data_IF_856610629669
#
_entry.id   IF_856610629669
#
_cell.length_a   1.000
_cell.length_b   1.000
_cell.length_c   1.000
_cell.angle_alpha   90.00
_cell.angle_beta   90.00
_cell.angle_gamma   90.00
#
_symmetry.space_group_name_H-M   'P 1'
#
loop_
_entity.id
_entity.type
_entity.pdbx_description
1 polymer ?
#
# COMPACT_ATOMS: atom_id res chain seq x y z
N UNK A 1 14.18 -4.19 -22.04
CA UNK A 1 13.70 -2.56 -22.51
C UNK A 1 12.48 -2.30 -22.26
N UNK A 2 12.90 -1.13 -22.41
CA UNK A 2 11.43 -0.14 -21.89
C UNK A 2 10.89 -0.23 -23.36
N UNK A 3 9.42 -0.31 -23.87
CA UNK A 3 8.69 -0.75 -24.79
C UNK A 3 7.88 0.41 -25.02
N UNK A 4 7.30 0.92 -23.52
CA UNK A 4 6.36 1.55 -23.30
C UNK A 4 6.38 2.39 -22.32
N UNK A 5 6.45 3.99 -22.48
CA UNK A 5 6.74 5.03 -21.55
C UNK A 5 6.25 6.46 -21.68
N UNK A 6 4.63 6.41 -21.17
CA UNK A 6 3.92 7.58 -21.21
C UNK A 6 2.98 7.98 -20.28
N UNK A 7 3.15 9.46 -20.34
CA UNK A 7 1.97 9.84 -19.01
C UNK A 7 0.71 10.07 -19.70
N UNK A 8 -0.03 10.02 -18.85
CA UNK A 8 -1.37 10.59 -19.75
C UNK A 8 -2.01 11.69 -18.95
N UNK A 9 -2.73 12.58 -19.24
CA UNK A 9 -3.63 13.91 -19.26
C UNK A 9 -4.68 13.20 -17.52
N UNK A 10 -4.57 13.84 -16.71
CA UNK A 10 -4.83 13.93 -15.15
C UNK A 10 -6.84 13.80 -15.70
N UNK A 11 -7.40 14.45 -16.26
CA UNK A 11 -9.02 14.65 -17.30
C UNK A 11 -9.39 12.95 -18.18
N UNK A 12 -8.07 11.97 -18.00
CA UNK A 12 -8.61 10.87 -18.98
C UNK A 12 -9.47 10.55 -18.09
N UNK A 13 -10.63 9.42 -18.85
CA UNK A 13 -11.69 9.14 -18.47
C UNK A 13 -11.60 7.41 -18.77
N UNK A 14 -11.01 7.30 -19.86
CA UNK A 14 -11.16 5.85 -20.90
C UNK A 14 -9.58 5.29 -21.02
N UNK A 15 -9.37 4.75 -20.21
CA UNK A 15 -7.93 3.85 -20.55
C UNK A 15 -7.36 2.89 -21.38
N UNK A 16 -8.82 2.31 -21.90
CA UNK A 16 -8.74 1.25 -22.97
C UNK A 16 -7.53 1.20 -24.10
N UNK A 17 -8.04 2.72 -24.87
CA UNK A 17 -6.61 2.91 -25.56
C UNK A 17 -5.32 3.11 -25.34
N UNK A 18 -4.86 3.25 -24.20
CA UNK A 18 -3.86 3.40 -23.41
C UNK A 18 -3.54 2.02 -23.65
N UNK A 19 -4.29 1.24 -22.84
CA UNK A 19 -4.23 -0.41 -22.20
C UNK A 19 -3.61 -0.93 -23.69
N UNK A 20 -4.77 -1.02 -24.62
CA UNK A 20 -4.28 -1.59 -26.24
C UNK A 20 -3.07 -1.09 -26.67
N UNK A 21 -2.64 -0.20 -26.63
CA UNK A 21 -1.23 0.25 -27.00
C UNK A 21 -0.08 0.02 -26.61
N UNK A 22 -0.53 -0.39 -25.26
CA UNK A 22 0.73 -1.26 -24.28
C UNK A 22 0.73 -2.89 -24.48
N UNK A 23 -0.57 -2.84 -24.89
CA UNK A 23 -1.15 -4.64 -25.14
C UNK A 23 0.06 -4.81 -26.34
N UNK A 24 -0.30 -4.17 -27.22
CA UNK A 24 0.35 -4.03 -28.48
C UNK A 24 1.79 -4.45 -28.73
N UNK A 25 2.71 -3.61 -27.79
CA UNK A 25 4.11 -3.74 -27.71
C UNK A 25 4.31 -5.11 -26.81
N UNK A 26 4.02 -6.42 -26.74
CA UNK A 26 3.41 -7.47 -26.04
C UNK A 26 4.93 -7.34 -24.79
N UNK A 27 4.63 -6.63 -23.15
CA UNK A 27 5.57 -6.29 -22.55
C UNK A 27 5.63 -7.85 -21.58
N UNK A 28 6.77 -8.24 -21.14
CA UNK A 28 6.92 -9.07 -20.09
C UNK A 28 6.18 -8.51 -18.45
N UNK A 29 6.83 -6.97 -18.19
CA UNK A 29 6.02 -6.27 -17.50
C UNK A 29 5.42 -5.14 -17.73
N UNK A 30 4.41 -5.12 -16.86
CA UNK A 30 3.60 -3.70 -17.03
C UNK A 30 3.61 -3.25 -15.72
N UNK A 31 4.22 -2.17 -15.68
CA UNK A 31 4.32 -1.04 -14.15
C UNK A 31 3.48 0.37 -14.25
N UNK A 32 2.28 -0.28 -13.48
CA UNK A 32 1.29 0.86 -13.30
C UNK A 32 1.62 2.26 -12.44
N UNK A 33 2.19 3.36 -12.83
CA UNK A 33 2.13 4.54 -11.39
C UNK A 33 0.74 5.36 -11.60
N UNK A 34 -0.23 5.12 -10.46
CA UNK A 34 -1.31 6.04 -10.55
C UNK A 34 -2.46 6.45 -9.34
N UNK A 35 -2.82 7.10 -9.20
CA UNK A 35 -4.00 7.34 -8.48
C UNK A 35 -5.08 6.57 -8.36
N UNK A 36 -6.44 6.86 -7.33
CA UNK A 36 -7.38 5.81 -7.23
C UNK A 36 -8.27 6.45 -8.36
N UNK A 37 -8.63 7.18 -9.19
CA UNK A 37 -9.65 6.75 -10.34
C UNK A 37 -8.72 6.11 -11.34
N UNK A 38 -7.50 6.63 -11.97
CA UNK A 38 -6.73 6.14 -12.79
C UNK A 38 -6.28 4.63 -12.43
N UNK A 39 -6.16 4.31 -11.17
CA UNK A 39 -5.89 2.62 -10.91
C UNK A 39 -7.32 1.81 -11.21
N UNK A 40 -8.44 2.40 -10.96
CA UNK A 40 -9.77 1.62 -10.87
C UNK A 40 -9.95 1.61 -12.66
N UNK A 41 -9.50 2.61 -13.21
CA UNK A 41 -10.16 2.60 -14.75
C UNK A 41 -8.81 1.88 -15.38
N UNK A 42 -7.63 1.60 -14.99
CA UNK A 42 -6.63 0.98 -16.06
C UNK A 42 -6.61 -0.44 -15.19
N UNK A 43 -6.81 -1.31 -14.58
CA UNK A 43 -7.13 -2.13 -14.03
C UNK A 43 -8.64 -2.90 -14.84
N UNK A 44 -9.80 -2.06 -15.04
CA UNK A 44 -10.96 -2.30 -15.54
C UNK A 44 -10.67 -2.38 -16.83
N UNK A 45 -9.85 -1.72 -17.84
CA UNK A 45 -8.99 -1.52 -19.38
C UNK A 45 -8.44 -2.54 -19.41
N UNK A 46 -7.55 -3.05 -18.82
CA UNK A 46 -6.39 -4.18 -18.69
C UNK A 46 -7.58 -5.12 -18.72
N UNK A 47 -8.40 -5.81 -18.14
CA UNK A 47 -9.79 -6.84 -17.91
C UNK A 47 -10.17 -7.33 -19.24
N UNK A 48 -11.12 -5.71 -19.80
CA UNK A 48 -11.38 -6.16 -20.93
C UNK A 48 -10.98 -5.95 -21.92
N UNK A 49 -9.35 -5.65 -22.16
CA UNK A 49 -8.82 -5.54 -23.54
C UNK A 49 -8.19 -7.20 -23.25
N UNK A 50 -8.26 -7.80 -22.09
CA UNK A 50 -7.79 -9.63 -21.84
C UNK A 50 -5.95 -9.00 -22.04
N UNK A 51 -5.46 -8.21 -21.28
CA UNK A 51 -4.32 -7.39 -21.52
C UNK A 51 -3.88 -8.81 -20.01
N UNK A 52 -2.41 -9.16 -20.69
CA UNK A 52 -2.16 -10.37 -19.32
C UNK A 52 -0.27 -10.23 -20.07
N UNK A 53 0.09 -9.39 -19.10
CA UNK A 53 1.90 -9.58 -19.08
C UNK A 53 2.24 -10.27 -18.05
N UNK A 54 3.27 -10.81 -18.35
CA UNK A 54 3.95 -12.02 -17.66
C UNK A 54 3.49 -11.42 -15.62
N UNK A 55 4.09 -10.29 -15.37
CA UNK A 55 4.05 -9.61 -14.29
C UNK A 55 2.91 -8.18 -14.02
N UNK A 56 2.12 -7.67 -13.33
CA UNK A 56 1.56 -6.82 -13.33
C UNK A 56 1.63 -6.39 -12.18
N UNK A 57 1.77 -4.57 -12.06
CA UNK A 57 1.86 -4.45 -10.56
C UNK A 57 2.81 -2.89 -11.08
N UNK A 58 2.61 -2.41 -10.07
CA UNK A 58 2.55 -0.33 -9.96
C UNK A 58 2.88 0.19 -8.34
N UNK A 59 3.27 1.60 -8.77
CA UNK A 59 2.93 2.53 -7.81
C UNK A 59 1.70 2.64 -7.64
N UNK A 60 0.80 1.32 -7.33
CA UNK A 60 -0.60 2.03 -7.95
C UNK A 60 -1.48 3.00 -6.23
N UNK A 61 -1.25 3.79 -6.13
CA UNK A 61 -1.86 4.78 -4.54
C UNK A 61 -3.40 4.13 -4.58
N UNK A 62 -4.11 4.20 -5.31
CA UNK A 62 -5.58 3.70 -5.15
C UNK A 62 -5.57 2.15 -4.44
N UNK A 63 -5.57 1.31 -4.64
CA UNK A 63 -4.74 -0.15 -3.98
C UNK A 63 -4.54 0.44 -2.39
N UNK A 64 -4.31 0.92 -1.90
CA UNK A 64 -4.61 1.57 -0.60
C UNK A 64 -5.34 1.56 0.02
N UNK A 65 -6.82 1.85 -0.58
CA UNK A 65 -8.22 2.39 -0.41
C UNK A 65 -8.69 1.32 -0.29
N UNK A 66 -9.53 1.09 0.87
CA UNK A 66 -10.65 0.19 1.12
C UNK A 66 -11.66 -0.07 0.17
N UNK A 67 -12.17 1.27 0.15
CA UNK A 67 -13.52 1.50 -1.03
C UNK A 67 -12.58 0.72 -2.43
N UNK A 68 -11.34 1.21 -2.89
CA UNK A 68 -11.24 1.00 -4.07
C UNK A 68 -10.47 -0.62 -4.63
N UNK A 69 -10.36 -0.88 -3.42
CA UNK A 69 -9.93 -2.55 -2.84
C UNK A 69 -11.46 -3.65 -3.31
N UNK A 70 -12.61 -3.20 -2.20
CA UNK A 70 -13.49 -3.65 -2.41
C UNK A 70 -14.81 -3.67 -3.85
N UNK A 71 -13.99 -2.32 -4.92
CA UNK A 71 -15.20 -1.87 -5.90
C UNK A 71 -14.19 -2.70 -6.82
N UNK A 72 -12.67 -3.07 -7.15
CA UNK A 72 -11.98 -4.04 -8.02
C UNK A 72 -12.23 -5.41 -7.68
N UNK A 73 -12.15 -6.05 -5.83
CA UNK A 73 -12.65 -7.16 -5.87
C UNK A 73 -11.85 -8.36 -6.33
N UNK A 74 -11.64 -9.06 -7.38
CA UNK A 74 -11.63 -10.22 -7.72
C UNK A 74 -10.54 -10.13 -9.22
N UNK A 75 -11.04 -8.39 -10.06
CA UNK A 75 -9.79 -8.50 -10.23
C UNK A 75 -8.64 -7.50 -9.81
N UNK A 76 -8.25 -7.98 -8.51
CA UNK A 76 -7.02 -7.66 -8.22
C UNK A 76 -6.54 -8.67 -7.83
N UNK A 77 -6.56 -10.20 -8.37
CA UNK A 77 -5.99 -11.26 -8.19
C UNK A 77 -4.65 -11.27 -9.12
N UNK A 78 -3.28 -11.79 -8.63
CA UNK A 78 -2.07 -11.80 -9.31
C UNK A 78 -1.47 -10.37 -9.47
N UNK A 79 -1.88 -9.00 -9.12
CA UNK A 79 -1.91 -7.83 -9.01
C UNK A 79 -0.82 -7.64 -8.46
N UNK A 80 0.37 -6.92 -8.25
CA UNK A 80 1.57 -6.54 -7.60
C UNK A 80 1.73 -5.16 -7.17
N UNK A 81 1.81 -4.67 -5.97
CA UNK A 81 1.42 -3.42 -5.61
C UNK A 81 2.32 -3.10 -4.25
N UNK A 82 2.70 -2.23 -3.56
CA UNK A 82 3.64 -1.52 -2.22
C UNK A 82 2.31 -1.63 -1.64
N UNK A 83 2.78 -1.97 -0.52
CA UNK A 83 2.08 -1.32 0.99
C UNK A 83 3.14 -0.93 1.77
N UNK A 84 2.57 -0.46 3.36
CA UNK A 84 3.33 -0.26 4.33
C UNK A 84 3.39 -1.13 5.45
N UNK A 85 1.88 -0.91 5.92
CA UNK A 85 2.08 -1.32 7.15
C UNK A 85 0.23 -2.60 6.89
N UNK A 86 0.54 -3.83 7.26
CA UNK A 86 -0.35 -4.47 7.35
C UNK A 86 -0.62 -5.41 8.86
N UNK A 87 -1.66 -5.32 9.72
CA UNK A 87 -1.50 -6.19 10.65
C UNK A 87 -1.13 -7.57 10.96
N UNK A 88 -0.64 -8.06 9.89
CA UNK A 88 -0.01 -9.58 9.89
C UNK A 88 1.35 -9.58 9.12
N UNK A 89 1.90 -8.03 9.30
CA UNK A 89 3.35 -7.91 9.20
C UNK A 89 4.24 -8.02 9.86
N UNK A 90 5.23 -8.87 10.23
CA UNK A 90 5.82 -9.19 11.26
C UNK A 90 6.52 -8.14 12.15
N UNK A 91 6.90 -6.78 12.05
CA UNK A 91 7.16 -5.42 12.55
C UNK A 91 5.55 -4.95 13.15
N UNK A 92 4.20 -5.48 12.91
CA UNK A 92 3.06 -4.71 13.46
C UNK A 92 2.95 -5.30 15.11
N UNK A 93 2.72 -4.30 15.78
CA UNK A 93 3.66 -4.54 17.22
C UNK A 93 1.62 -4.69 17.45
N UNK A 94 1.76 -5.49 19.24
CA UNK A 94 0.39 -5.62 19.66
C UNK A 94 -0.60 -4.44 19.90
N UNK A 95 0.50 -3.16 20.40
CA UNK A 95 0.03 -2.16 20.15
C UNK A 95 -0.70 -1.48 19.00
N UNK A 96 -0.02 -1.83 18.06
CA UNK A 96 -0.45 -1.06 16.72
C UNK A 96 -1.50 -2.13 16.28
N UNK A 97 -2.43 -3.40 16.34
CA UNK A 97 -2.75 -4.14 16.21
C UNK A 97 -4.27 -3.72 17.04
N UNK A 98 -3.97 -3.48 18.41
CA UNK A 98 -4.97 -2.80 19.47
C UNK A 98 -5.94 -1.40 19.23
N UNK A 99 -4.69 -0.84 18.33
CA UNK A 99 -4.76 0.70 17.71
C UNK A 99 -6.13 0.33 16.73
N UNK A 100 -6.19 -0.54 15.63
CA UNK A 100 -6.17 -0.88 14.29
C UNK A 100 -7.71 -1.21 14.75
N UNK A 101 -8.20 -1.81 16.02
CA UNK A 101 -8.93 -2.54 16.45
C UNK A 101 -10.21 -1.56 16.95
N UNK A 102 -9.47 -0.53 17.50
CA UNK A 102 -10.47 0.41 18.30
C UNK A 102 -10.84 1.13 17.01
N UNK A 103 -9.51 1.35 16.05
CA UNK A 103 -10.46 2.72 14.67
C UNK A 103 -11.32 1.65 13.79
N UNK A 104 -11.13 0.71 13.75
CA UNK A 104 -12.04 0.08 12.65
C UNK A 104 -13.38 0.09 13.45
N UNK A 105 -13.68 -0.69 15.04
CA UNK A 105 -14.74 -0.37 15.54
C UNK A 105 -15.38 1.09 15.49
N UNK A 106 -15.05 2.17 14.88
CA UNK A 106 -15.18 3.58 14.56
C UNK A 106 -15.33 4.57 13.21
N UNK A 107 -14.56 3.54 12.43
CA UNK A 107 -14.87 4.12 10.80
C UNK A 107 -15.55 3.76 10.40
N UNK A 108 -16.62 2.73 10.10
CA UNK A 108 -17.76 3.27 9.57
C UNK A 108 -19.27 4.07 9.84
N UNK A 109 -18.98 4.51 11.17
CA UNK A 109 -19.63 5.80 11.87
C UNK A 109 -18.98 7.17 11.57
N UNK A 110 -17.69 7.21 11.81
CA UNK A 110 -16.92 8.21 11.25
C UNK A 110 -16.89 8.54 9.69
N UNK A 111 -17.45 7.79 9.02
CA UNK A 111 -17.71 7.87 6.91
C UNK A 111 -15.85 7.49 6.77
N UNK A 112 -14.88 6.98 7.28
CA UNK A 112 -13.04 7.20 6.74
C UNK A 112 -12.97 5.51 6.62
N UNK A 113 -11.81 5.32 5.94
CA UNK A 113 -11.33 4.25 5.83
C UNK A 113 -11.87 2.50 6.30
N UNK A 114 -12.40 1.98 5.59
CA UNK A 114 -12.98 0.91 6.66
C UNK A 114 -11.89 -0.06 7.22
N UNK A 115 -10.52 -0.71 6.81
CA UNK A 115 -9.52 -1.00 6.86
C UNK A 115 -8.39 -0.47 7.78
N UNK A 116 -8.12 0.29 7.36
CA UNK A 116 -7.30 1.51 8.31
C UNK A 116 -5.77 0.97 8.08
N UNK A 117 -5.37 0.59 7.03
CA UNK A 117 -4.01 -0.31 6.83
C UNK A 117 -3.18 1.58 6.25
N UNK A 118 -3.63 2.29 5.84
CA UNK A 118 -2.81 2.96 5.01
C UNK A 118 -2.26 4.15 5.75
N UNK A 119 -2.99 5.32 5.75
CA UNK A 119 -2.69 6.46 6.71
C UNK A 119 -3.41 6.42 8.28
N UNK A 120 -4.04 5.88 8.66
CA UNK A 120 -4.30 6.03 10.25
C UNK A 120 -3.24 5.65 10.88
N UNK A 121 -2.46 4.67 11.00
CA UNK A 121 -1.83 3.97 11.73
C UNK A 121 -0.38 4.84 11.59
N UNK A 122 -0.07 5.63 10.58
CA UNK A 122 1.17 7.25 10.17
C UNK A 122 0.72 8.15 11.17
N UNK A 123 -0.73 8.33 10.79
CA UNK A 123 -1.11 9.47 11.44
C UNK A 123 -0.53 9.83 13.03
N UNK A 124 -1.41 8.79 13.40
CA UNK A 124 -1.26 8.35 15.09
C UNK A 124 0.72 7.98 14.88
N UNK A 125 0.96 7.55 14.39
CA UNK A 125 2.66 7.45 15.18
C UNK A 125 3.46 8.59 14.49
N UNK A 126 2.97 9.70 13.95
CA UNK A 126 3.56 10.50 13.63
C UNK A 126 3.48 11.45 15.25
N UNK A 127 1.95 11.54 15.61
CA UNK A 127 1.38 12.15 17.02
C UNK A 127 2.61 11.97 18.17
N UNK A 128 3.02 10.48 18.32
CA UNK A 128 3.41 9.23 19.29
C UNK A 128 4.90 9.79 19.29
N UNK A 129 5.44 9.74 17.91
CA UNK A 129 6.68 10.74 17.69
C UNK A 129 6.83 12.43 17.94
N UNK A 130 6.16 13.20 17.77
CA UNK A 130 5.80 14.60 18.49
C UNK A 130 5.63 14.42 19.72
N UNK A 131 4.63 13.54 20.56
CA UNK A 131 4.27 13.96 21.71
C UNK A 131 5.47 13.19 22.76
N UNK A 132 6.26 12.40 22.15
CA UNK A 132 7.75 11.73 22.92
C UNK A 132 8.77 12.64 22.60
N UNK A 133 8.92 14.07 21.43
CA UNK A 133 10.02 14.31 21.54
C UNK A 133 9.80 15.75 22.16
N UNK A 134 8.74 16.48 22.25
CA UNK A 134 8.21 17.69 22.66
C UNK A 134 8.34 17.53 24.44
N UNK A 135 7.98 16.24 24.47
CA UNK A 135 8.08 16.16 26.52
C UNK A 135 9.52 15.53 26.84
N UNK A 136 10.30 15.15 26.06
CA UNK A 136 11.65 14.99 26.10
C UNK A 136 12.70 16.22 26.20
N UNK A 137 12.40 17.28 25.10
CA UNK A 137 13.07 18.26 25.21
C UNK A 137 12.30 19.75 25.88
N UNK A 138 11.17 19.21 26.84
CA UNK A 138 10.59 20.45 27.38
C UNK A 138 9.96 21.65 26.43
N UNK A 139 9.30 21.30 25.18
CA UNK A 139 8.95 22.38 24.38
C UNK A 139 9.32 21.96 22.76
N UNK A 140 8.78 22.99 21.90
CA UNK A 140 9.11 23.33 20.52
C UNK A 140 9.64 23.76 20.02
N UNK A 141 11.12 23.84 20.33
CA UNK A 141 12.22 24.42 19.86
C UNK A 141 12.60 23.43 18.35
N UNK A 142 12.02 23.72 16.92
CA UNK A 142 12.53 22.77 16.11
C UNK A 142 13.47 22.17 15.79
N UNK A 143 14.71 22.97 16.51
CA UNK A 143 16.63 22.37 16.16
C UNK A 143 16.18 21.15 17.50
N UNK A 144 15.91 21.62 18.76
CA UNK A 144 16.15 20.49 19.93
C UNK A 144 15.53 19.31 19.36
N UNK A 145 14.10 19.55 18.83
CA UNK A 145 13.39 18.02 17.87
C UNK A 145 13.93 17.58 17.19
N UNK A 146 14.69 18.42 16.47
CA UNK A 146 15.21 17.65 15.43
C UNK A 146 16.45 16.86 16.21
N UNK A 147 17.01 17.25 16.54
CA UNK A 147 17.88 16.70 17.55
C UNK A 147 17.84 15.16 18.15
N UNK A 148 16.85 15.88 18.84
CA UNK A 148 16.17 14.68 19.36
C UNK A 148 15.58 12.88 18.70
N UNK A 149 14.85 13.84 17.84
CA UNK A 149 14.56 12.32 16.75
C UNK A 149 15.48 11.85 15.89
N UNK A 150 16.73 12.71 15.47
CA UNK A 150 17.89 12.04 14.99
C UNK A 150 18.55 10.70 16.07
N UNK A 151 18.56 11.27 17.28
CA UNK A 151 18.97 10.11 18.24
C UNK A 151 18.42 9.23 18.90
N UNK A 152 16.71 9.35 18.75
CA UNK A 152 15.80 8.50 19.40
C UNK A 152 15.56 7.31 18.38
N UNK A 153 15.34 6.26 19.11
CA UNK A 153 14.36 5.12 18.13
C UNK A 153 13.05 5.18 19.04
N UNK A 154 12.18 6.00 18.12
CA UNK A 154 10.48 6.07 18.85
C UNK A 154 9.99 4.28 18.52
N UNK A 155 9.32 4.12 20.04
CA UNK A 155 8.14 2.73 19.90
C UNK A 155 6.38 3.36 18.98
N UNK A 156 6.27 2.88 18.50
CA UNK A 156 5.19 3.64 17.80
C UNK A 156 4.10 2.45 17.37
N UNK A 157 3.02 2.88 17.04
CA UNK A 157 1.58 1.22 16.60
C UNK A 157 2.42 0.92 14.82
N UNK A 158 3.41 1.27 14.28
CA UNK A 158 3.54 0.99 13.09
C UNK A 158 5.08 0.31 12.98
N UNK A 159 5.46 0.40 14.35
CA UNK A 159 6.93 -0.39 14.49
C UNK A 159 7.48 0.57 15.29
N UNK A 160 8.76 0.07 15.35
CA UNK A 160 10.17 1.28 15.44
C UNK A 160 10.71 1.99 14.38
N UNK A 161 10.47 3.55 15.18
CA UNK A 161 11.30 4.56 13.83
C UNK A 161 12.10 5.17 14.29
N UNK A 162 12.95 5.03 13.58
CA UNK A 162 14.29 5.54 13.60
C UNK A 162 14.98 6.47 12.16
N UNK A 163 15.14 7.60 12.34
CA UNK A 163 15.71 8.97 11.61
C UNK A 163 16.92 8.59 11.58
N UNK A 164 17.57 8.99 10.48
CA UNK A 164 18.82 9.06 10.00
C UNK A 164 19.32 10.63 9.97
N UNK A 165 20.55 10.99 9.74
CA UNK A 165 21.30 12.08 9.79
C UNK A 165 20.25 13.30 8.72
N UNK A 166 19.66 12.48 7.53
CA UNK A 166 18.87 13.84 6.62
C UNK A 166 17.75 13.82 6.89
N UNK A 167 17.10 12.97 8.33
CA UNK A 167 15.83 13.20 8.88
C UNK A 167 14.93 11.91 7.98
N UNK A 168 15.20 11.23 7.02
CA UNK A 168 14.62 10.15 6.49
C UNK A 168 14.21 8.92 7.52
N UNK A 169 13.42 7.81 7.23
CA UNK A 169 13.27 6.78 8.16
C UNK A 169 14.74 6.15 7.78
N UNK A 170 15.29 5.44 8.56
CA UNK A 170 16.58 4.68 8.48
C UNK A 170 16.55 3.63 7.58
N UNK A 171 15.71 2.87 8.33
CA UNK A 171 14.95 1.56 7.54
C UNK A 171 13.69 1.71 6.86
N UNK A 172 13.11 1.98 6.29
CA UNK A 172 11.71 2.28 5.96
C UNK A 172 11.14 0.64 5.39
N UNK A 173 9.94 0.77 6.12
CA UNK A 173 9.17 -0.96 5.95
C UNK A 173 8.28 -0.52 4.63
N UNK A 174 8.78 -0.15 3.73
CA UNK A 174 7.83 -0.94 2.18
C UNK A 174 7.74 -2.06 1.52
N UNK A 175 6.79 -2.65 1.88
CA UNK A 175 6.37 -4.19 1.40
C UNK A 175 6.01 -4.44 -0.14
N UNK A 176 6.21 -5.30 -0.65
CA UNK A 176 5.35 -5.52 -1.84
C UNK A 176 5.11 -6.80 -1.44
N UNK A 177 3.52 -6.70 -2.27
CA UNK A 177 2.53 -7.54 -2.18
C UNK A 177 1.65 -7.90 -3.38
N UNK A 178 1.28 -9.41 -3.01
CA UNK A 178 0.40 -9.23 -4.38
C UNK A 178 -0.95 -9.71 -4.00
N UNK A 179 -2.05 -9.14 -4.74
CA UNK A 179 -3.52 -10.06 -3.92
C UNK A 179 -3.68 -11.20 -4.88
N UNK A 180 -4.17 -12.14 -3.76
CA UNK A 180 -4.29 -13.26 -3.97
C UNK A 180 -5.76 -14.05 -3.56
N UNK A 181 -6.26 -15.08 -4.25
CA UNK A 181 -7.24 -15.56 -3.74
C UNK A 181 -8.69 -14.82 -3.64
N UNK A 182 -8.62 -13.66 -3.98
CA UNK A 182 -9.92 -12.95 -4.19
C UNK A 182 -11.16 -13.17 -4.72
N UNK A 183 -12.04 -13.89 -3.94
CA UNK A 183 -13.41 -13.79 -4.23
C UNK A 183 -14.21 -12.99 -4.22
N UNK A 184 -14.33 -12.33 -5.14
CA UNK A 184 -15.81 -11.09 -5.41
C UNK A 184 -15.67 -10.33 -4.41
N UNK A 185 -16.28 -8.62 -3.89
CA UNK A 185 -16.19 -7.91 -3.29
C UNK A 185 -16.27 -7.50 -1.80
N UNK A 186 -16.52 -8.58 -0.92
CA UNK A 186 -16.41 -8.56 0.27
C UNK A 186 -15.74 -7.66 0.96
N UNK A 187 -15.16 -6.80 2.08
CA UNK A 187 -14.49 -6.08 3.09
C UNK A 187 -13.40 -7.49 3.87
N UNK A 188 -14.22 -8.66 4.41
CA UNK A 188 -13.17 -9.05 5.16
C UNK A 188 -12.44 -9.95 4.38
N UNK A 189 -12.71 -10.60 3.28
CA UNK A 189 -11.58 -10.99 2.44
C UNK A 189 -10.24 -10.38 2.73
N UNK A 190 -10.76 -9.01 2.77
CA UNK A 190 -9.20 -7.85 2.73
C UNK A 190 -8.25 -8.19 4.53
N UNK A 191 -9.06 -8.15 5.47
CA UNK A 191 -8.61 -8.71 6.32
C UNK A 191 -7.51 -10.62 6.37
N UNK A 192 -7.73 -11.21 5.45
CA UNK A 192 -6.86 -11.97 5.64
C UNK A 192 -5.52 -11.77 4.86
N UNK A 193 -4.44 -12.25 5.65
CA UNK A 193 -2.97 -12.12 5.00
C UNK A 193 -2.82 -12.92 3.71
N UNK A 194 -3.76 -14.19 3.34
CA UNK A 194 -3.78 -14.56 2.18
C UNK A 194 -4.03 -14.10 0.99
N UNK A 195 -4.68 -13.16 1.00
CA UNK A 195 -5.93 -12.23 -0.03
C UNK A 195 -4.44 -11.28 -0.17
N UNK A 196 -3.35 -10.31 0.76
CA UNK A 196 -2.45 -9.70 0.52
C UNK A 196 -1.23 -10.30 1.09
N UNK A 197 -0.48 -10.97 -0.34
CA UNK A 197 0.47 -11.28 0.79
C UNK A 197 2.26 -10.90 0.00
N UNK A 198 2.78 -10.70 1.49
CA UNK A 198 3.80 -10.05 1.39
C UNK A 198 4.91 -11.17 0.36
N UNK A 199 5.27 -10.69 -0.45
CA UNK A 199 6.50 -10.94 -1.26
C UNK A 199 7.81 -10.74 -0.88
N UNK A 200 7.72 -9.21 -0.67
CA UNK A 200 9.06 -8.68 -0.25
C UNK A 200 9.14 -7.58 1.03
N UNK A 201 10.06 -7.72 1.79
CA UNK A 201 11.44 -8.10 1.78
C UNK A 201 11.20 -9.34 2.38
N UNK A 202 12.61 -10.26 2.43
CA UNK A 202 12.20 -11.85 2.71
C UNK A 202 11.71 -11.42 4.26
N UNK A 203 12.80 -11.24 4.97
CA UNK A 203 12.37 -10.58 6.56
C UNK A 203 10.72 -11.60 6.58
N UNK A 204 9.85 -10.27 5.90
CA UNK A 204 8.65 -10.24 6.51
C UNK A 204 7.60 -11.06 5.24
N UNK A 205 8.11 -11.98 4.49
CA UNK A 205 7.43 -12.71 3.21
C UNK A 205 6.62 -13.80 4.19
N UNK A 206 5.38 -13.58 3.53
CA UNK A 206 4.23 -14.65 4.33
C UNK A 206 3.40 -15.67 3.49
N UNK A 207 4.21 -14.96 1.59
CA UNK A 207 3.92 -16.48 1.22
C UNK A 207 4.87 -16.18 -0.75
N UNK A 208 4.49 -17.20 -1.66
CA UNK A 208 5.19 -17.01 -2.57
C UNK A 208 4.33 -15.88 -3.78
N UNK A 209 4.93 -15.54 -4.73
CA UNK A 209 4.27 -14.91 -6.23
C UNK A 209 3.83 -15.83 -6.71
N UNK A 210 2.54 -15.69 -7.24
CA UNK A 210 1.86 -16.53 -8.28
C UNK A 210 2.35 -15.68 -9.96
N UNK A 211 3.24 -16.36 -10.35
CA UNK A 211 3.65 -16.05 -11.80
C UNK A 211 3.83 -16.90 -12.79
N UNK A 212 3.42 -16.76 -14.05
CA UNK A 212 2.78 -15.72 -14.64
C UNK A 212 1.82 -15.17 -14.14
N UNK A 213 1.52 -13.97 -14.06
CA UNK A 213 0.34 -13.15 -13.76
C UNK A 213 -1.04 -13.57 -14.41
N UNK A 214 -1.83 -13.90 -13.41
CA UNK A 214 -3.03 -14.56 -13.99
C UNK A 214 -4.31 -14.18 -13.16
N UNK A 215 -4.96 -13.08 -13.65
CA UNK A 215 -6.37 -12.63 -13.05
C UNK A 215 -7.70 -13.98 -12.01
N UNK A 216 -7.07 -14.97 -12.68
CA UNK A 216 -8.35 -16.42 -12.67
C UNK A 216 -7.51 -16.59 -11.06
N UNK A 217 -6.41 -16.59 -10.58
CA UNK A 217 -5.88 -17.52 -9.59
C UNK A 217 -6.04 -17.26 -8.29
#
# INVERSE_FOLDING_TARGET
KLVYDKTYPPTTSDYTPIVRAIAATNPDLFLACSYPADTVGIIRASHEVGFKPKLYGGGMVGLQATAIKTQLGSLLNGIVNYDFWVPWAKFASDEGRAFLKKYQAKSEAAGVDLLGYYLPPYAYARMQVIAEAVTATGGTNDDKLAEYCRKTTFKTVVGDIKFNDEGEWKEPQVLMVQFQGISGNGLDQFKDSKTEVILWPPQYKTGNIIYPYNPSS
#
